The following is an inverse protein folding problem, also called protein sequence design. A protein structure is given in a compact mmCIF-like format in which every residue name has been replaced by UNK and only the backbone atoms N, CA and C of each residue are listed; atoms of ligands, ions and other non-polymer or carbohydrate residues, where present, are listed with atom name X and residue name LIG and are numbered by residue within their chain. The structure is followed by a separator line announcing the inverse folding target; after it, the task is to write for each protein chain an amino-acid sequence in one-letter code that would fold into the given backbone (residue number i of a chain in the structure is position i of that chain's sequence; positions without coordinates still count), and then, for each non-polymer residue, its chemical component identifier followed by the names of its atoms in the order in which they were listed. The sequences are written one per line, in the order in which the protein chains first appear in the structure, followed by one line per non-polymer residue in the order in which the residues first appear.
data_IF_664404464087
#
_entry.id   IF_664404464087
#
_cell.length_a   1.000
_cell.length_b   1.000
_cell.length_c   1.000
_cell.angle_alpha   90.00
_cell.angle_beta   90.00
_cell.angle_gamma   90.00
#
_symmetry.space_group_name_H-M   'P 1'
#
loop_
_entity.id
_entity.type
_entity.pdbx_description
1 polymer ?
#
# COMPACT_ATOMS: atom_id res chain seq x y z
N UNK A 1 -11.34 -7.29 12.70
CA UNK A 1 -10.60 -6.14 11.93
C UNK A 1 -9.59 -6.68 11.51
N UNK A 2 -8.94 -7.63 11.60
CA UNK A 2 -7.85 -8.33 10.99
C UNK A 2 -8.65 -9.26 9.44
N UNK A 3 -10.30 -9.47 9.92
CA UNK A 3 -10.11 -10.75 9.02
C UNK A 3 -10.76 -10.10 8.23
N UNK A 4 -11.70 -8.48 7.90
CA UNK A 4 -11.94 -7.78 6.87
C UNK A 4 -10.75 -7.33 6.25
N UNK A 5 -10.01 -7.14 6.65
CA UNK A 5 -8.79 -6.39 6.08
C UNK A 5 -8.19 -7.67 5.03
N UNK A 6 -8.13 -8.53 5.25
CA UNK A 6 -7.60 -9.89 4.48
C UNK A 6 -8.78 -10.18 3.95
N UNK A 7 -9.82 -10.04 4.17
CA UNK A 7 -11.19 -10.40 2.84
C UNK A 7 -10.68 -9.46 1.61
N UNK A 8 -10.48 -8.25 2.20
CA UNK A 8 -10.41 -6.98 1.06
C UNK A 8 -9.40 -7.18 0.33
N UNK A 9 -8.14 -7.82 0.89
CA UNK A 9 -6.96 -7.72 -0.02
C UNK A 9 -7.01 -9.00 -0.97
N UNK A 10 -7.27 -10.33 -0.19
CA UNK A 10 -7.82 -11.79 -0.77
C UNK A 10 -8.60 -10.95 -1.90
N UNK A 11 -9.38 -10.21 -1.91
CA UNK A 11 -10.42 -9.93 -3.23
C UNK A 11 -9.53 -9.27 -4.14
N UNK A 12 -8.69 -8.30 -3.86
CA UNK A 12 -7.31 -8.01 -4.90
C UNK A 12 -6.65 -8.99 -5.23
N UNK A 13 -5.96 -10.02 -4.50
CA UNK A 13 -5.77 -10.84 -4.57
C UNK A 13 -5.64 -11.74 -5.69
N UNK A 14 -7.32 -11.86 -5.74
CA UNK A 14 -8.13 -13.08 -6.55
C UNK A 14 -8.22 -11.77 -8.11
N UNK A 15 -8.34 -10.69 -8.14
CA UNK A 15 -9.04 -9.68 -8.81
C UNK A 15 -7.70 -9.14 -10.08
N UNK A 16 -6.43 -9.92 -9.69
CA UNK A 16 -4.96 -9.20 -10.12
C UNK A 16 -4.40 -10.31 -10.26
N UNK A 17 -3.74 -10.83 -11.66
CA UNK A 17 -3.45 -12.43 -11.93
C UNK A 17 -1.55 -12.08 -11.93
N UNK A 18 -0.74 -10.31 -12.38
CA UNK A 18 0.23 -9.85 -11.67
C UNK A 18 -0.59 -9.16 -10.33
N UNK A 19 0.68 -9.47 -8.67
CA UNK A 19 0.08 -8.87 -7.78
C UNK A 19 1.08 -7.68 -7.59
N UNK A 20 2.58 -7.36 -8.91
CA UNK A 20 2.98 -6.11 -9.08
C UNK A 20 2.32 -4.79 -8.36
N UNK A 21 2.04 -4.11 -7.46
CA UNK A 21 1.88 -3.13 -7.03
C UNK A 21 1.71 -1.66 -8.37
N UNK A 22 3.14 -1.47 -9.02
CA UNK A 22 2.89 -0.70 -10.17
C UNK A 22 1.88 -1.05 -11.52
N UNK A 23 1.53 -2.05 -11.60
CA UNK A 23 0.74 -2.70 -12.56
C UNK A 23 -0.93 -3.06 -12.29
N UNK A 24 -0.99 -3.32 -10.99
CA UNK A 24 -2.40 -2.67 -10.64
C UNK A 24 -2.65 -1.48 -10.33
N UNK A 25 -1.89 -0.37 -9.75
CA UNK A 25 -2.08 1.38 -9.89
C UNK A 25 -2.66 1.08 -11.08
N UNK A 26 -1.60 1.29 -11.98
CA UNK A 26 -1.98 1.80 -13.64
C UNK A 26 -3.22 0.98 -14.25
N UNK A 27 -3.58 0.34 -13.79
CA UNK A 27 -4.95 -0.34 -14.02
C UNK A 27 -6.02 0.45 -13.74
N UNK A 28 -6.03 1.44 -12.57
CA UNK A 28 -7.28 1.62 -11.64
C UNK A 28 -7.25 3.05 -12.62
N UNK A 29 -8.79 2.95 -13.50
CA UNK A 29 -9.28 3.97 -14.34
C UNK A 29 -9.49 5.34 -13.20
N UNK A 30 -9.59 4.99 -12.21
CA UNK A 30 -10.45 6.26 -11.63
C UNK A 30 -9.00 6.86 -10.35
N UNK A 31 -7.97 6.32 -10.68
CA UNK A 31 -6.98 6.78 -9.78
C UNK A 31 -5.83 7.27 -10.78
N UNK A 32 -5.18 8.68 -10.29
CA UNK A 32 -3.86 9.50 -11.03
C UNK A 32 -2.93 8.98 -10.36
N UNK A 33 -2.11 8.44 -10.75
CA UNK A 33 -1.18 7.96 -10.41
C UNK A 33 0.64 8.48 -11.00
N UNK A 34 0.86 8.98 -9.98
CA UNK A 34 2.38 9.62 -10.28
C UNK A 34 3.76 9.27 -8.96
N UNK A 35 4.79 9.44 -9.59
CA UNK A 35 5.91 9.93 -8.56
C UNK A 35 6.44 11.03 -8.36
N UNK A 36 6.97 11.52 -7.47
CA UNK A 36 7.57 13.13 -7.42
C UNK A 36 8.31 12.58 -6.54
N UNK A 37 9.85 13.76 -6.32
CA UNK A 37 10.33 14.12 -5.01
C UNK A 37 9.72 14.85 -4.25
N UNK A 38 8.87 13.74 -2.97
CA UNK A 38 8.43 14.18 -1.66
C UNK A 38 9.25 14.81 -0.34
N UNK A 39 9.19 15.23 0.23
CA UNK A 39 9.93 16.09 1.43
C UNK A 39 10.38 14.46 1.98
N UNK A 40 11.36 14.66 2.87
CA UNK A 40 12.30 13.26 3.53
C UNK A 40 10.93 12.50 4.76
N UNK A 41 9.68 13.11 5.08
CA UNK A 41 9.30 12.60 5.87
C UNK A 41 7.67 12.29 5.20
N UNK A 42 7.57 12.27 3.86
CA UNK A 42 6.81 11.49 3.40
C UNK A 42 6.63 10.83 2.08
N UNK A 43 6.78 9.54 2.39
CA UNK A 43 7.11 8.37 1.49
C UNK A 43 5.69 8.24 0.78
N UNK A 44 4.64 8.84 0.81
CA UNK A 44 3.48 8.44 -0.04
C UNK A 44 2.16 9.70 0.34
N UNK A 45 1.52 9.91 -0.62
CA UNK A 45 0.17 9.97 -0.11
C UNK A 45 -0.85 9.46 -0.93
N UNK A 46 -2.30 9.30 -0.18
CA UNK A 46 -3.11 9.22 -1.12
C UNK A 46 -4.30 10.03 -0.73
N UNK A 47 -4.63 10.95 -2.17
CA UNK A 47 -6.17 11.77 -2.21
C UNK A 47 -7.50 10.89 -2.87
N UNK A 48 -8.33 11.19 -1.84
CA UNK A 48 -10.11 10.98 -2.30
C UNK A 48 -10.31 12.63 -2.69
N UNK A 49 -10.45 12.41 -3.72
CA UNK A 49 -10.93 14.21 -4.40
C UNK A 49 -12.58 13.66 -4.84
N UNK A 50 -13.25 12.55 -5.26
CA UNK A 50 -14.46 12.54 -5.67
C UNK A 50 -14.26 10.61 -6.08
N UNK A 51 -15.35 10.19 -6.18
CA UNK A 51 -16.03 8.87 -6.21
C UNK A 51 -15.29 8.45 -7.20
N UNK A 52 -15.19 9.36 -8.31
CA UNK A 52 -14.59 9.06 -9.75
C UNK A 52 -13.07 9.50 -10.06
N UNK A 53 -12.31 10.10 -9.12
CA UNK A 53 -11.51 10.81 -8.90
C UNK A 53 -10.66 10.44 -7.73
N UNK A 54 -9.40 9.66 -7.44
CA UNK A 54 -8.56 9.79 -6.30
C UNK A 54 -7.37 10.12 -7.36
N UNK A 55 -5.97 10.48 -6.12
CA UNK A 55 -4.85 10.43 -6.71
C UNK A 55 -3.73 9.82 -5.32
N UNK A 56 -2.83 8.86 -5.93
CA UNK A 56 -1.72 8.43 -4.97
C UNK A 56 -0.52 8.53 -6.03
N UNK A 57 0.64 9.55 -5.04
CA UNK A 57 1.61 9.62 -5.05
C UNK A 57 2.66 9.15 -4.49
N UNK A 58 3.70 8.11 -4.99
CA UNK A 58 5.08 7.75 -3.79
C UNK A 58 6.31 9.08 -4.53
N UNK A 59 6.84 8.96 -2.87
CA UNK A 59 8.45 9.56 -3.42
C UNK A 59 8.92 8.38 -4.22
N UNK A 60 9.68 9.13 -5.02
CA UNK A 60 10.56 8.69 -6.29
C UNK A 60 11.96 8.48 -5.67
N UNK A 61 12.61 8.67 -4.49
CA UNK A 61 13.77 9.03 -3.51
C UNK A 61 13.40 7.34 -2.72
N UNK A 62 12.77 6.95 -2.69
CA UNK A 62 12.71 5.39 -2.12
C UNK A 62 13.40 4.54 -2.57
N UNK A 63 13.89 3.52 -1.84
CA UNK A 63 14.73 2.04 -2.24
C UNK A 63 13.49 1.27 -2.62
N UNK A 64 13.78 1.02 -3.14
CA UNK A 64 12.95 -0.49 -4.31
C UNK A 64 11.58 -0.97 -3.40
N UNK A 65 11.86 -1.71 -1.76
CA UNK A 65 11.41 -2.61 -1.06
C UNK A 65 10.56 -1.33 -0.53
N UNK A 66 11.16 -0.23 -0.23
CA UNK A 66 10.21 0.69 0.54
C UNK A 66 9.45 1.62 -0.45
N UNK A 67 9.73 1.88 -1.67
CA UNK A 67 8.72 2.07 -3.05
C UNK A 67 7.52 1.32 -2.91
N UNK A 68 7.75 -0.04 -3.14
CA UNK A 68 6.85 -1.32 -3.04
C UNK A 68 6.02 -1.14 -2.16
N UNK A 69 6.31 -1.49 -0.88
CA UNK A 69 5.60 -1.27 0.51
C UNK A 69 4.75 0.03 0.84
N UNK A 70 5.40 1.05 -0.15
CA UNK A 70 4.65 2.52 0.45
C UNK A 70 3.76 2.38 -0.72
N UNK A 71 3.90 1.94 -2.16
CA UNK A 71 2.43 1.77 -2.67
C UNK A 71 1.63 1.08 -2.72
N UNK A 72 1.74 -0.19 -2.42
CA UNK A 72 0.85 -0.99 -1.42
C UNK A 72 0.11 -0.52 -0.50
N UNK A 73 0.74 0.37 0.55
CA UNK A 73 0.15 1.14 1.35
C UNK A 73 -1.07 2.08 0.97
N UNK A 74 -0.56 2.80 -0.48
CA UNK A 74 -1.33 3.98 -1.18
C UNK A 74 -2.74 3.41 -1.33
N UNK A 75 -2.15 2.08 -2.54
CA UNK A 75 -3.36 1.41 -2.89
C UNK A 75 -3.97 0.54 -1.55
N UNK A 76 -3.93 0.28 -0.77
CA UNK A 76 -4.66 -0.08 0.48
C UNK A 76 -5.95 0.84 0.75
N UNK A 77 -5.35 2.23 0.90
CA UNK A 77 -6.43 2.72 0.76
C UNK A 77 -7.52 3.17 0.14
N UNK A 78 -7.27 3.21 -1.02
CA UNK A 78 -8.17 2.74 -2.48
C UNK A 78 -8.97 1.74 -2.25
N UNK A 79 -8.14 0.86 -1.60
CA UNK A 79 -9.40 -0.84 -1.84
C UNK A 79 -10.00 -0.74 -0.44
N UNK A 80 -9.62 -0.05 0.91
CA UNK A 80 -10.44 0.01 1.94
C UNK A 80 -11.29 0.93 1.76
N UNK A 81 -11.79 1.72 0.65
CA UNK A 81 -12.59 2.97 0.83
C UNK A 81 -12.48 3.77 1.72
N UNK A 82 -11.39 4.03 2.24
CA UNK A 82 -10.66 5.30 2.76
C UNK A 82 -11.27 6.73 2.33
N UNK A 83 -12.04 7.47 2.49
CA UNK A 83 -12.68 9.10 1.74
C UNK A 83 -11.90 10.10 2.86
N UNK A 84 -10.90 9.81 3.30
CA UNK A 84 -10.20 11.20 4.21
C UNK A 84 -9.06 11.57 2.82
N UNK A 85 -9.95 13.38 2.93
CA UNK A 85 -9.18 14.10 1.88
C UNK A 85 -7.80 13.78 1.94
N UNK A 86 -7.07 13.66 2.69
CA UNK A 86 -5.42 13.41 2.34
C UNK A 86 -4.85 12.67 3.69
N UNK A 87 -4.67 11.43 3.22
CA UNK A 87 -3.98 10.64 3.88
C UNK A 87 -2.18 10.94 3.73
N UNK A 88 -1.40 10.54 4.55
CA UNK A 88 -0.04 10.77 4.24
C UNK A 88 0.55 9.80 4.61
N UNK A 89 1.77 8.72 4.25
CA UNK A 89 2.28 8.13 4.61
C UNK A 89 3.48 8.44 5.54
N UNK A 90 3.59 8.93 6.64
CA UNK A 90 4.08 9.76 7.34
C UNK A 90 4.34 9.38 9.02
N UNK A 91 5.67 9.43 9.76
CA UNK A 91 5.50 9.19 11.13
C UNK A 91 4.59 9.85 11.66
N UNK A 92 3.65 11.31 11.42
CA UNK A 92 2.90 12.31 12.04
C UNK A 92 1.56 11.36 11.89
N UNK A 93 1.30 10.52 11.24
CA UNK A 93 -0.25 10.55 10.58
C UNK A 93 -0.29 8.84 11.25
N UNK A 94 0.70 8.28 11.45
CA UNK A 94 0.85 6.74 12.33
C UNK A 94 -0.27 6.03 12.72
N UNK A 95 -0.76 6.95 13.95
CA UNK A 95 -1.77 7.09 14.92
C UNK A 95 -3.03 7.18 14.40
N UNK A 96 -3.30 7.29 12.76
CA UNK A 96 -4.71 7.22 12.61
C UNK A 96 -5.81 5.58 12.25
N UNK A 97 -6.30 5.62 12.85
CA UNK A 97 -7.23 4.48 12.01
C UNK A 97 -7.04 3.98 11.04
N UNK A 98 -7.00 4.73 9.61
CA UNK A 98 -7.35 4.31 8.35
C UNK A 98 -5.23 3.86 7.91
N UNK A 99 -4.74 5.18 8.44
CA UNK A 99 -3.25 4.46 8.21
C UNK A 99 -2.97 3.55 9.32
N UNK A 100 -3.10 3.08 9.64
CA UNK A 100 -3.31 1.51 10.20
C UNK A 100 -3.86 0.29 9.71
N UNK A 101 -4.55 0.40 9.66
CA UNK A 101 -5.59 -0.13 8.70
C UNK A 101 -4.96 -0.41 6.94
N UNK A 102 -4.36 0.63 6.58
CA UNK A 102 -3.70 0.50 5.03
C UNK A 102 -1.63 -0.05 5.39
N UNK A 103 -1.39 0.16 6.96
CA UNK A 103 -0.12 -0.60 6.65
C UNK A 103 -0.23 -2.23 7.28
N UNK A 104 -1.59 -2.62 7.06
CA UNK A 104 -2.39 -4.40 7.64
C UNK A 104 -2.16 -4.55 6.40
N UNK A 105 -3.14 -3.82 5.55
CA UNK A 105 -3.50 -4.73 4.32
C UNK A 105 -2.45 -4.53 3.30
N UNK A 106 -1.30 -3.67 3.90
CA UNK A 106 -0.26 -4.25 2.59
C UNK A 106 0.78 -4.34 3.06
N UNK A 107 0.96 -4.78 4.40
CA UNK A 107 1.64 -6.15 4.90
C UNK A 107 1.32 -6.62 4.30
N UNK A 108 -0.06 -7.54 4.36
CA UNK A 108 -0.68 -8.95 3.48
C UNK A 108 -0.23 -8.84 1.96
N UNK A 109 -0.40 -7.61 1.68
CA UNK A 109 -1.08 -8.18 0.46
C UNK A 109 0.95 -7.68 -0.30
N UNK A 110 1.68 -7.52 0.62
CA UNK A 110 3.30 -7.39 0.30
C UNK A 110 3.79 -9.03 0.58
N UNK A 111 3.29 -9.84 1.58
CA UNK A 111 3.88 -10.65 1.83
C UNK A 111 3.16 -11.96 0.74
N UNK A 112 2.06 -11.42 -0.42
CA UNK A 112 2.05 -12.67 -1.10
C UNK A 112 2.41 -11.63 -2.21
N UNK A 113 2.97 -10.93 -2.53
CA UNK A 113 3.52 -10.62 -4.07
C UNK A 113 5.15 -11.30 -3.26
N UNK A 114 5.67 -10.76 -1.85
CA UNK A 114 6.78 -11.56 -1.97
C UNK A 114 6.79 -13.11 -2.51
N UNK A 115 5.64 -13.87 -2.10
CA UNK A 115 5.61 -15.29 -1.64
C UNK A 115 5.45 -15.68 -3.60
N UNK A 116 4.67 -14.52 -4.61
CA UNK A 116 4.72 -14.75 -5.77
C UNK A 116 5.55 -14.69 -6.79
N UNK A 117 6.12 -13.81 -6.68
CA UNK A 117 7.34 -12.81 -7.30
C UNK A 117 8.57 -12.84 -6.86
N UNK A 118 8.78 -13.57 -5.90
CA UNK A 118 10.20 -13.63 -5.02
C UNK A 118 10.69 -15.24 -4.81
N UNK A 119 12.17 -15.78 -5.29
CA UNK A 119 12.27 -17.04 -5.25
C UNK A 119 13.30 -17.47 -4.11
N UNK A 120 13.72 -16.53 -3.51
CA UNK A 120 15.37 -16.63 -2.78
C UNK A 120 14.81 -16.10 -0.98
N UNK A 121 15.78 -17.10 -0.10
CA UNK A 121 15.59 -17.10 0.78
C UNK A 121 15.77 -15.52 1.73
N UNK A 122 16.93 -14.98 0.83
CA UNK A 122 17.43 -13.72 2.04
C UNK A 122 16.45 -12.17 1.41
N UNK A 123 14.98 -12.21 2.13
CA UNK A 123 14.50 -10.72 1.88
C UNK A 123 14.03 -10.85 3.10
N UNK A 124 15.25 -9.17 2.73
CA UNK A 124 14.88 -8.32 3.91
C UNK A 124 13.59 -7.35 4.04
N UNK A 125 12.58 -7.95 4.62
CA UNK A 125 11.67 -7.28 4.85
C UNK A 125 11.72 -5.66 5.62
N UNK A 126 10.77 -4.64 4.94
CA UNK A 126 10.82 -3.55 5.90
C UNK A 126 10.15 -3.44 6.94
N UNK A 127 11.11 -2.30 8.00
CA UNK A 127 10.44 -2.41 9.53
C UNK A 127 9.41 -2.80 9.78
N UNK A 128 8.45 -2.13 8.94
CA UNK A 128 6.66 -1.95 9.23
C UNK A 128 6.49 -2.92 9.15
N UNK A 129 6.60 -3.84 7.67
CA UNK A 129 6.30 -5.23 7.62
C UNK A 129 6.57 -6.40 8.68
N UNK A 130 7.50 -6.03 9.28
CA UNK A 130 8.18 -6.93 10.52
C UNK A 130 7.36 -6.81 11.58
N UNK A 131 6.72 -5.68 11.76
CA UNK A 131 6.33 -5.09 13.15
C UNK A 131 4.67 -5.81 13.05
N UNK A 132 4.18 -6.04 11.88
CA UNK A 132 2.71 -6.24 11.38
C UNK A 132 2.60 -7.30 10.75
N UNK A 133 3.53 -8.27 10.21
CA UNK A 133 3.23 -9.85 9.51
C UNK A 133 2.85 -11.28 10.62
N UNK A 134 3.45 -10.90 12.28
CA UNK A 134 2.63 -11.46 13.31
C UNK A 134 1.69 -11.49 12.95
N UNK A 135 0.30 -10.85 12.25
CA UNK A 135 -1.15 -10.81 12.15
C UNK A 135 -1.18 -11.83 11.19
N UNK A 136 -0.72 -12.23 10.45
CA UNK A 136 -0.84 -12.98 9.43
C UNK A 136 -0.07 -14.13 9.33
N UNK A 137 0.69 -14.59 10.58
CA UNK A 137 1.34 -16.22 10.53
C UNK A 137 0.34 -17.04 11.55
#
# INVERSE_FOLDING_TARGET
MISYIQSVADGVINDYDDLNPVHIVKSLKRVEYNTQPLTKNINGFYKYISPNKQMIVVNENLSDENFYVTLFHELSHYFLGHQNTLLLNSSLTMNLKEEYQADLCATYLYLKYIKKHRCCDNITYPKRVCELMQHFI
#
